data_IF_032996977242
#
_entry.id   IF_032996977242
#
_cell.length_a   1.000
_cell.length_b   1.000
_cell.length_c   1.000
_cell.angle_alpha   90.00
_cell.angle_beta   90.00
_cell.angle_gamma   90.00
#
_symmetry.space_group_name_H-M   'P 1'
#
loop_
_entity.id
_entity.type
_entity.pdbx_description
1 polymer ?
#
# COMPACT_ATOMS: atom_id res chain seq x y z
N UNK A 1 9.75 29.46 -33.86
CA UNK A 1 9.35 28.17 -33.18
C UNK A 1 9.74 27.46 -31.81
N UNK A 2 10.03 28.41 -30.44
CA UNK A 2 9.81 28.54 -29.15
C UNK A 2 8.26 28.66 -29.03
N UNK A 3 7.65 29.37 -29.62
CA UNK A 3 6.12 30.18 -29.06
C UNK A 3 5.19 29.01 -29.49
N UNK A 4 5.15 28.10 -30.50
CA UNK A 4 4.50 27.01 -30.65
C UNK A 4 4.61 26.12 -29.39
N UNK A 5 5.72 25.97 -28.58
CA UNK A 5 5.70 24.59 -27.70
C UNK A 5 4.80 25.18 -26.42
N UNK A 6 4.89 26.49 -25.98
CA UNK A 6 4.07 26.96 -25.08
C UNK A 6 2.72 27.16 -25.44
N UNK A 7 1.99 27.28 -26.49
CA UNK A 7 1.15 27.09 -26.48
C UNK A 7 -0.13 25.62 -26.37
N UNK A 8 0.67 24.66 -26.13
CA UNK A 8 -0.38 23.37 -25.71
C UNK A 8 -0.24 23.15 -24.20
N UNK A 9 -0.32 23.94 -23.35
CA UNK A 9 -0.17 24.01 -21.79
C UNK A 9 -1.89 24.60 -21.48
N UNK A 10 -2.38 24.95 -21.80
CA UNK A 10 -3.72 25.21 -22.36
C UNK A 10 -4.98 25.08 -22.84
N UNK A 11 -5.82 24.06 -22.27
CA UNK A 11 -6.77 23.22 -22.11
C UNK A 11 -6.92 22.42 -20.73
N UNK A 12 -6.49 21.98 -19.74
CA UNK A 12 -6.74 22.23 -18.50
C UNK A 12 -7.85 23.40 -18.02
N UNK A 13 -9.00 23.12 -17.00
CA UNK A 13 -9.39 24.72 -17.12
C UNK A 13 -8.39 25.95 -16.32
N UNK A 14 -9.59 27.04 -16.42
CA UNK A 14 -8.86 28.32 -15.95
C UNK A 14 -8.24 28.21 -14.36
N UNK A 15 -7.45 27.31 -14.42
CA UNK A 15 -6.66 27.05 -13.18
C UNK A 15 -5.35 27.62 -12.76
N UNK A 16 -5.32 28.85 -11.77
CA UNK A 16 -3.87 29.64 -12.07
C UNK A 16 -3.06 28.73 -12.40
N UNK A 17 -1.94 28.98 -13.20
CA UNK A 17 -0.42 28.04 -13.16
C UNK A 17 0.00 28.24 -11.17
N UNK A 18 -0.39 27.56 -10.48
CA UNK A 18 -0.09 27.66 -9.08
C UNK A 18 1.31 27.64 -9.24
N UNK A 19 2.04 28.41 -8.13
CA UNK A 19 3.83 28.84 -8.43
C UNK A 19 4.03 27.52 -7.82
N UNK A 20 4.63 26.79 -8.77
CA UNK A 20 5.66 25.57 -8.14
C UNK A 20 6.44 25.81 -7.48
N UNK A 21 6.82 24.81 -6.25
CA UNK A 21 7.14 25.03 -5.16
C UNK A 21 8.64 24.46 -5.24
N UNK A 22 8.68 23.20 -6.13
CA UNK A 22 9.80 22.49 -6.37
C UNK A 22 10.08 21.07 -7.33
N UNK A 23 10.89 20.45 -7.57
CA UNK A 23 10.15 18.91 -8.28
C UNK A 23 10.42 18.26 -7.18
N UNK A 24 8.99 16.83 -7.68
CA UNK A 24 9.34 16.03 -7.09
C UNK A 24 9.87 14.92 -6.48
N UNK A 25 11.15 15.38 -7.53
CA UNK A 25 12.30 14.61 -6.43
C UNK A 25 13.20 15.27 -5.38
N UNK A 26 12.83 16.63 -5.57
CA UNK A 26 13.22 17.52 -4.04
C UNK A 26 12.10 17.38 -2.50
N UNK A 27 11.02 16.87 -3.19
CA UNK A 27 9.87 16.67 -2.18
C UNK A 27 10.34 15.09 -1.84
N UNK A 28 10.50 14.14 -2.49
CA UNK A 28 10.73 12.81 -2.27
C UNK A 28 12.10 12.11 -2.08
N UNK A 29 12.59 12.84 -2.31
CA UNK A 29 14.23 12.97 -1.89
C UNK A 29 14.41 11.97 -0.41
N UNK A 30 15.66 11.16 -1.02
CA UNK A 30 16.14 9.88 0.05
C UNK A 30 15.76 10.38 1.69
N UNK A 31 16.17 12.04 2.22
CA UNK A 31 16.02 12.64 3.33
C UNK A 31 14.46 12.94 3.89
N UNK A 32 13.77 12.61 2.70
CA UNK A 32 12.44 12.99 2.81
C UNK A 32 11.45 12.43 4.04
N UNK A 33 10.77 12.70 5.20
CA UNK A 33 9.86 12.07 5.72
C UNK A 33 8.50 12.01 4.88
N UNK A 34 8.53 11.91 3.64
CA UNK A 34 7.21 11.83 3.16
C UNK A 34 6.67 10.47 2.49
N UNK A 35 7.91 9.61 2.42
CA UNK A 35 7.79 8.09 1.49
C UNK A 35 7.63 7.53 3.05
N UNK A 36 7.86 7.96 4.39
CA UNK A 36 7.49 6.70 5.42
C UNK A 36 6.50 7.35 6.32
N UNK A 37 5.50 6.34 6.50
CA UNK A 37 4.34 6.58 7.14
C UNK A 37 4.87 6.83 8.59
N UNK A 38 3.87 7.59 9.47
CA UNK A 38 4.83 7.25 11.08
C UNK A 38 3.29 6.21 11.46
N UNK A 39 4.21 4.65 11.82
CA UNK A 39 3.98 3.74 11.91
C UNK A 39 4.10 2.77 11.25
N UNK A 40 4.95 2.45 10.64
CA UNK A 40 5.05 0.87 9.71
C UNK A 40 4.43 0.47 8.51
N UNK A 41 3.40 1.28 8.12
CA UNK A 41 2.53 0.37 6.72
C UNK A 41 2.75 1.38 5.73
N UNK A 42 3.98 1.50 4.60
CA UNK A 42 3.67 2.10 3.48
C UNK A 42 2.59 1.97 2.82
N UNK A 43 1.76 2.77 2.17
CA UNK A 43 2.18 3.71 1.62
C UNK A 43 1.59 5.03 2.44
N UNK A 44 2.48 6.30 3.05
CA UNK A 44 2.13 7.42 3.73
C UNK A 44 0.94 7.94 3.11
N UNK A 45 0.09 8.75 3.86
CA UNK A 45 -1.01 9.31 2.83
C UNK A 45 -0.61 10.05 2.22
N UNK A 46 0.34 10.61 1.83
CA UNK A 46 1.10 11.78 0.92
C UNK A 46 1.69 11.11 -0.17
N UNK A 47 2.21 9.41 -0.23
CA UNK A 47 2.47 9.35 -1.13
C UNK A 47 1.21 8.34 -1.87
N UNK A 48 0.44 8.37 -1.04
CA UNK A 48 -0.96 8.07 -1.91
C UNK A 48 -0.97 8.86 -2.35
N UNK A 49 -1.83 10.17 -2.14
CA UNK A 49 -2.09 11.47 -2.64
C UNK A 49 -1.08 11.73 -4.13
N UNK A 50 0.24 11.55 -3.71
CA UNK A 50 1.18 11.71 -5.03
C UNK A 50 0.80 11.18 -6.34
N UNK A 51 0.17 9.49 -6.06
CA UNK A 51 0.07 8.60 -7.02
C UNK A 51 -1.36 8.99 -7.35
N UNK A 52 -1.86 9.41 -6.81
CA UNK A 52 -3.47 9.65 -7.02
C UNK A 52 -3.90 10.75 -8.29
N UNK A 53 -2.75 12.01 -8.09
CA UNK A 53 -3.08 12.61 -8.92
C UNK A 53 -2.26 12.73 -10.21
N UNK A 54 -1.59 11.76 -10.27
CA UNK A 54 -0.41 10.99 -11.14
C UNK A 54 -1.67 10.66 -12.46
N UNK A 55 -2.35 9.48 -11.48
CA UNK A 55 -3.31 8.93 -11.91
C UNK A 55 -4.28 9.50 -12.68
N UNK A 56 -4.90 10.32 -12.15
CA UNK A 56 -5.96 11.18 -12.58
C UNK A 56 -5.06 12.04 -13.73
N UNK A 57 -4.37 12.68 -12.92
CA UNK A 57 -3.17 13.54 -14.49
C UNK A 57 -3.23 12.66 -16.13
N UNK A 58 -2.56 11.52 -15.74
CA UNK A 58 -2.14 10.45 -16.77
C UNK A 58 -3.52 9.84 -17.77
N UNK A 59 -4.54 9.77 -16.68
CA UNK A 59 -5.73 9.42 -17.20
C UNK A 59 -6.77 10.28 -18.11
N UNK A 60 -6.60 11.36 -17.56
CA UNK A 60 -7.12 12.75 -18.29
C UNK A 60 -6.62 12.67 -19.44
N UNK A 61 -4.91 12.69 -19.64
CA UNK A 61 -4.40 12.83 -21.18
C UNK A 61 -4.32 11.97 -21.93
N UNK A 62 -4.57 10.79 -21.60
CA UNK A 62 -4.81 9.86 -22.15
C UNK A 62 -5.96 9.76 -23.06
N UNK A 63 -7.27 10.19 -22.03
CA UNK A 63 -8.78 10.07 -22.51
C UNK A 63 -8.65 11.29 -23.59
N UNK A 64 -7.98 12.61 -23.35
CA UNK A 64 -8.00 13.36 -24.74
C UNK A 64 -6.66 13.09 -26.23
N UNK A 65 -6.35 11.38 -25.84
CA UNK A 65 -5.78 11.31 -27.39
C UNK A 65 -4.74 11.75 -26.89
N UNK A 66 -3.58 11.90 -25.46
CA UNK A 66 -2.10 12.77 -25.35
C UNK A 66 -1.70 12.01 -24.42
N UNK A 67 -0.08 11.67 -24.82
CA UNK A 67 0.71 11.12 -23.45
C UNK A 67 1.83 12.05 -22.88
N UNK A 68 2.21 11.93 -21.85
CA UNK A 68 3.53 12.60 -21.06
C UNK A 68 4.59 12.23 -21.75
N UNK A 69 5.16 10.96 -21.81
CA UNK A 69 6.29 10.78 -22.63
C UNK A 69 7.81 10.59 -22.15
N UNK A 70 7.37 11.46 -20.67
CA UNK A 70 8.95 11.72 -19.84
C UNK A 70 8.44 11.81 -18.07
N UNK A 71 8.02 10.14 -18.03
CA UNK A 71 7.33 10.34 -16.74
C UNK A 71 8.70 9.72 -15.55
N UNK A 72 9.04 10.47 -14.55
CA UNK A 72 9.88 10.12 -13.39
C UNK A 72 9.45 11.53 -12.26
N UNK A 73 9.94 11.34 -10.68
CA UNK A 73 10.43 12.50 -9.89
C UNK A 73 11.04 13.70 -10.07
N UNK A 74 12.22 13.42 -11.37
CA UNK A 74 12.90 14.61 -11.33
C UNK A 74 12.16 15.64 -12.28
N UNK A 75 11.13 15.05 -13.64
CA UNK A 75 10.34 15.91 -14.22
C UNK A 75 9.33 16.22 -14.02
N UNK A 76 8.20 16.10 -12.52
CA UNK A 76 7.19 16.28 -12.27
C UNK A 76 7.27 17.44 -11.07
N UNK A 77 6.47 17.96 -10.60
CA UNK A 77 6.50 19.62 -9.78
C UNK A 77 5.27 19.15 -8.80
N UNK A 78 5.41 19.85 -7.81
CA UNK A 78 4.95 19.85 -6.96
C UNK A 78 4.29 21.45 -6.28
N UNK A 79 2.86 21.42 -5.84
CA UNK A 79 2.63 22.92 -5.41
C UNK A 79 2.05 22.52 -4.20
N UNK A 80 1.70 23.62 -3.08
CA UNK A 80 0.80 23.18 -1.79
C UNK A 80 -0.29 24.35 -2.34
N UNK A 81 -1.26 23.58 -2.20
CA UNK A 81 -2.81 24.67 -2.07
C UNK A 81 -3.25 25.60 -1.03
N UNK A 82 -3.92 25.83 -1.22
CA UNK A 82 -4.05 27.08 -0.23
C UNK A 82 -4.64 26.79 1.36
N UNK A 83 -4.38 25.40 1.65
CA UNK A 83 -4.80 24.52 2.71
C UNK A 83 -3.76 23.40 2.90
N UNK A 84 -2.55 23.66 2.84
CA UNK A 84 -0.75 23.32 2.47
C UNK A 84 -0.83 21.66 2.09
N UNK A 85 -1.88 21.87 1.27
CA UNK A 85 -2.22 20.16 1.06
C UNK A 85 -1.37 20.02 -0.59
N UNK A 86 -0.43 18.79 -0.73
CA UNK A 86 0.28 18.90 -1.98
C UNK A 86 -0.54 18.28 -2.18
N UNK A 87 -0.18 18.55 -4.02
CA UNK A 87 -0.47 18.31 -5.26
C UNK A 87 0.63 18.12 -6.09
N UNK A 88 0.45 17.36 -7.54
CA UNK A 88 1.51 17.09 -7.87
C UNK A 88 1.42 17.65 -9.80
N UNK A 89 2.20 18.05 -10.10
CA UNK A 89 1.94 18.39 -11.76
C UNK A 89 2.94 18.08 -12.56
N UNK A 90 1.76 17.34 -13.44
CA UNK A 90 2.64 16.81 -14.63
C UNK A 90 3.55 17.89 -15.76
N UNK A 91 4.84 17.68 -16.06
CA UNK A 91 5.05 18.69 -16.48
C UNK A 91 6.63 17.84 -17.54
N UNK A 92 7.13 18.89 -18.16
CA UNK A 92 8.66 18.63 -18.97
C UNK A 92 8.08 16.97 -19.83
N UNK A 93 6.88 17.12 -20.98
CA UNK A 93 6.53 15.99 -21.35
C UNK A 93 7.25 16.25 -22.78
N UNK A 94 7.55 14.68 -22.88
CA UNK A 94 8.21 13.91 -23.95
C UNK A 94 8.01 13.89 -25.18
N UNK A 95 9.04 13.76 -26.10
CA UNK A 95 8.04 13.44 -27.75
C UNK A 95 8.92 11.83 -27.93
N UNK A 96 7.78 10.41 -28.44
CA UNK A 96 8.42 9.49 -28.80
C UNK A 96 7.96 9.42 -29.82
N UNK A 97 8.44 9.01 -30.98
CA UNK A 97 8.43 8.76 -32.31
C UNK A 97 7.75 7.55 -32.77
N UNK A 98 6.39 7.00 -31.44
CA UNK A 98 5.91 5.75 -31.76
C UNK A 98 4.65 5.48 -31.82
N UNK A 99 4.13 4.60 -32.01
CA UNK A 99 1.95 4.68 -31.53
C UNK A 99 1.37 5.34 -30.77
N UNK A 100 0.06 6.18 -30.36
CA UNK A 100 0.04 6.77 -29.70
C UNK A 100 -0.11 5.72 -28.59
N UNK A 101 -0.97 4.58 -28.74
CA UNK A 101 -1.12 3.42 -27.97
C UNK A 101 -0.26 2.94 -27.01
N UNK A 102 1.24 3.01 -27.81
CA UNK A 102 2.35 2.28 -27.26
C UNK A 102 2.71 3.49 -26.13
N UNK A 103 2.51 4.82 -26.42
CA UNK A 103 3.39 5.63 -25.74
C UNK A 103 2.42 5.58 -24.72
N UNK A 104 1.43 6.03 -24.64
CA UNK A 104 0.01 5.67 -23.42
C UNK A 104 0.45 4.46 -22.25
N UNK A 105 0.70 3.26 -23.17
CA UNK A 105 1.09 2.13 -22.71
C UNK A 105 2.51 2.48 -21.55
N UNK A 106 3.29 3.05 -22.14
CA UNK A 106 4.90 3.15 -21.68
C UNK A 106 4.58 3.81 -20.57
N UNK A 107 3.58 5.32 -20.41
CA UNK A 107 3.36 6.62 -19.46
C UNK A 107 3.11 5.20 -18.50
N UNK A 108 2.21 4.64 -18.19
CA UNK A 108 1.95 4.03 -17.06
C UNK A 108 3.17 3.01 -16.59
N UNK A 109 3.92 2.48 -17.46
CA UNK A 109 4.94 1.55 -17.63
C UNK A 109 6.17 2.45 -16.60
N UNK A 110 6.31 4.02 -17.49
CA UNK A 110 7.59 4.75 -16.56
C UNK A 110 7.05 4.84 -15.08
N UNK A 111 5.16 5.57 -14.79
CA UNK A 111 5.35 5.57 -13.59
C UNK A 111 5.31 4.18 -12.80
N UNK A 112 5.04 2.75 -13.14
CA UNK A 112 5.45 1.83 -12.06
C UNK A 112 7.09 1.88 -12.14
N UNK A 113 7.90 2.30 -12.94
CA UNK A 113 9.23 2.10 -12.46
C UNK A 113 9.47 3.26 -11.36
N UNK A 114 8.84 4.22 -12.06
CA UNK A 114 9.41 5.48 -10.81
C UNK A 114 9.04 5.30 -9.62
N UNK A 115 8.08 4.67 -9.07
CA UNK A 115 7.35 4.05 -7.90
C UNK A 115 8.60 2.82 -7.51
N UNK A 116 9.06 2.41 -8.33
CA UNK A 116 10.01 1.44 -7.78
C UNK A 116 11.26 2.39 -7.36
N UNK A 117 11.94 2.87 -8.40
CA UNK A 117 12.66 3.85 -7.94
C UNK A 117 12.50 5.31 -6.28
N UNK A 118 11.26 5.16 -5.61
CA UNK A 118 11.02 5.78 -4.72
C UNK A 118 11.46 4.74 -4.07
N UNK A 119 11.04 3.47 -4.34
CA UNK A 119 10.96 2.48 -3.11
C UNK A 119 12.56 1.99 -2.86
N UNK A 120 13.29 1.97 -3.55
CA UNK A 120 14.97 1.81 -3.49
C UNK A 120 15.30 2.66 -2.91
N UNK A 121 14.99 3.93 -2.89
CA UNK A 121 15.30 5.12 -1.71
C UNK A 121 15.19 4.76 -0.51
N UNK A 122 13.93 4.86 -0.41
CA UNK A 122 13.35 3.95 1.01
C UNK A 122 13.77 3.14 1.53
N UNK A 123 14.00 2.12 1.33
CA UNK A 123 14.67 0.65 1.36
C UNK A 123 15.97 0.96 1.69
N UNK A 124 16.82 1.62 1.35
CA UNK A 124 18.15 1.82 1.54
C UNK A 124 18.32 2.74 2.92
N UNK A 125 17.55 3.42 3.59
CA UNK A 125 17.65 4.37 4.99
C UNK A 125 16.95 3.23 5.99
N UNK A 126 16.04 2.32 5.13
CA UNK A 126 14.48 1.86 6.23
C UNK A 126 14.17 0.38 5.70
N UNK A 127 15.20 -0.57 5.85
CA UNK A 127 14.55 -1.80 6.05
C UNK A 127 13.21 -2.33 6.28
N UNK A 128 12.20 -1.46 6.40
CA UNK A 128 10.72 -1.11 6.18
C UNK A 128 9.28 -1.11 4.41
N UNK A 129 8.14 -1.79 4.68
CA UNK A 129 7.12 -2.27 4.29
C UNK A 129 7.44 -1.82 2.73
N UNK A 130 8.16 -2.25 1.70
CA UNK A 130 7.74 -1.71 0.27
C UNK A 130 6.68 -2.72 -0.60
N UNK A 131 6.62 -3.93 0.21
CA UNK A 131 5.83 -4.69 -0.47
C UNK A 131 4.41 -4.28 -1.31
N UNK A 132 3.82 -3.70 -0.75
CA UNK A 132 2.69 -3.01 -1.35
C UNK A 132 2.74 -2.14 -2.33
N UNK A 133 3.89 -1.54 -2.43
CA UNK A 133 4.55 -0.45 -2.95
C UNK A 133 5.31 -0.99 -4.41
N UNK A 134 5.86 -2.26 -4.16
CA UNK A 134 6.44 -2.92 -4.99
C UNK A 134 5.08 -3.74 -6.08
N UNK A 135 3.94 -4.09 -5.51
CA UNK A 135 3.16 -4.88 -5.80
C UNK A 135 1.88 -4.01 -6.94
N UNK A 136 2.00 -3.12 -6.39
CA UNK A 136 1.46 -1.49 -6.98
C UNK A 136 2.07 -0.95 -7.91
N UNK A 137 3.34 -1.00 -7.94
CA UNK A 137 4.34 -0.86 -9.27
C UNK A 137 4.00 -1.37 -10.12
N UNK A 138 4.42 -3.00 -9.72
CA UNK A 138 4.58 -4.19 -10.80
C UNK A 138 2.88 -3.82 -11.46
N UNK A 139 1.63 -3.31 -10.91
CA UNK A 139 0.42 -3.65 -12.03
C UNK A 139 0.61 -2.68 -13.19
N UNK A 140 1.39 -1.16 -13.10
CA UNK A 140 1.84 -0.45 -14.09
C UNK A 140 2.88 -1.42 -15.03
N UNK A 141 3.61 -1.60 -14.32
CA UNK A 141 5.04 -2.08 -14.82
C UNK A 141 4.51 -3.22 -16.03
N UNK A 142 3.66 -4.64 -15.65
CA UNK A 142 2.65 -5.25 -16.34
C UNK A 142 1.80 -4.57 -17.46
N UNK A 143 1.40 -3.59 -17.13
CA UNK A 143 0.39 -2.57 -18.37
C UNK A 143 0.40 -2.98 -19.55
N UNK A 144 -0.77 -3.46 -20.43
CA UNK A 144 -0.88 -4.05 -21.76
C UNK A 144 -1.45 -3.00 -22.52
N UNK A 145 -1.81 -3.21 -23.86
CA UNK A 145 -2.52 -2.12 -24.12
C UNK A 145 -3.59 -2.16 -24.31
N UNK A 146 -4.32 -3.51 -24.00
CA UNK A 146 -5.58 -4.00 -23.43
C UNK A 146 -6.26 -3.03 -21.92
N UNK A 147 -4.89 -3.11 -21.46
CA UNK A 147 -5.51 -2.70 -19.86
C UNK A 147 -5.67 -0.78 -19.94
N UNK A 148 -5.32 -0.46 -20.92
CA UNK A 148 -4.78 1.26 -21.20
C UNK A 148 -6.43 1.64 -20.70
N UNK A 149 -7.80 1.18 -20.65
CA UNK A 149 -9.36 1.63 -20.62
C UNK A 149 -9.80 1.37 -19.08
N UNK A 150 -9.09 0.28 -18.50
CA UNK A 150 -9.01 -0.52 -17.31
C UNK A 150 -7.94 0.14 -15.80
N UNK A 151 -7.25 0.37 -16.31
CA UNK A 151 -5.96 0.24 -15.73
C UNK A 151 -6.38 1.56 -14.24
N UNK A 152 -6.70 2.40 -14.75
CA UNK A 152 -6.86 3.32 -13.65
C UNK A 152 -7.71 2.51 -12.54
N UNK A 153 -8.85 1.80 -12.71
CA UNK A 153 -9.95 1.34 -12.22
C UNK A 153 -9.19 0.36 -11.26
N UNK A 154 -8.27 -0.43 -12.31
CA UNK A 154 -7.72 -1.45 -11.21
C UNK A 154 -6.79 -0.97 -10.09
N UNK A 155 -5.65 0.39 -10.67
CA UNK A 155 -5.33 1.23 -9.74
C UNK A 155 -5.68 1.23 -8.37
N UNK A 156 -6.83 1.88 -8.35
CA UNK A 156 -7.58 2.71 -7.33
C UNK A 156 -8.34 1.25 -6.87
N UNK A 157 -8.55 0.14 -7.31
CA UNK A 157 -9.08 -1.10 -6.66
C UNK A 157 -7.79 -1.76 -5.81
N UNK A 158 -6.47 -1.39 -5.95
CA UNK A 158 -5.29 -2.15 -5.20
C UNK A 158 -5.29 -1.93 -3.87
N UNK A 159 -4.47 -2.43 -2.77
CA UNK A 159 -4.69 -2.33 -1.73
C UNK A 159 -3.52 -1.24 -1.20
N UNK A 160 -2.61 -0.61 -2.25
CA UNK A 160 -1.64 0.93 -1.61
C UNK A 160 -3.26 1.79 -1.49
N UNK A 161 -4.63 1.76 -1.80
CA UNK A 161 -5.48 2.61 -1.77
C UNK A 161 -6.21 2.42 -0.68
N UNK A 162 -6.09 1.62 0.13
CA UNK A 162 -7.19 0.63 1.81
C UNK A 162 -7.01 2.31 2.31
N UNK A 163 -7.89 2.59 2.98
CA UNK A 163 -7.84 3.59 4.15
C UNK A 163 -7.80 2.55 5.59
N UNK A 164 -8.37 1.35 5.51
CA UNK A 164 -7.89 0.71 6.73
C UNK A 164 -6.48 0.26 7.45
N UNK A 165 -6.84 0.51 8.45
CA UNK A 165 -5.68 0.53 9.64
C UNK A 165 -5.18 -1.31 9.40
N UNK A 166 -3.81 -1.71 8.86
CA UNK A 166 -3.24 -2.78 8.99
C UNK A 166 -3.68 -3.44 10.47
N UNK A 167 -3.98 -3.30 11.18
CA UNK A 167 -3.95 -3.51 13.16
C UNK A 167 -5.43 -3.94 12.67
N UNK A 168 -6.63 -2.67 12.19
CA UNK A 168 -8.25 -3.10 12.48
C UNK A 168 -8.44 -4.43 11.24
N UNK A 169 -7.58 -4.44 9.89
CA UNK A 169 -8.03 -5.54 9.50
C UNK A 169 -7.60 -6.95 9.85
N UNK A 170 -6.74 -6.94 10.62
CA UNK A 170 -6.20 -8.19 11.10
C UNK A 170 -6.90 -8.69 12.19
N UNK A 171 -7.09 -7.94 13.20
CA UNK A 171 -8.02 -7.71 14.80
C UNK A 171 -9.18 -8.17 14.35
N UNK A 172 -10.06 -7.61 13.54
CA UNK A 172 -11.17 -7.44 13.24
C UNK A 172 -11.62 -8.22 12.16
N UNK A 173 -11.27 -8.17 10.80
CA UNK A 173 -11.88 -8.76 9.31
C UNK A 173 -11.07 -10.11 9.32
N UNK A 174 -10.30 -10.27 9.07
CA UNK A 174 -9.29 -11.47 9.41
C UNK A 174 -10.18 -12.01 10.45
N UNK A 175 -10.02 -12.20 11.83
CA UNK A 175 -9.98 -12.91 12.77
C UNK A 175 -11.75 -13.43 12.52
N UNK A 176 -12.44 -12.35 12.19
CA UNK A 176 -13.98 -13.63 11.65
C UNK A 176 -13.65 -14.44 10.39
N UNK A 177 -12.87 -14.10 9.48
CA UNK A 177 -12.82 -14.68 8.48
C UNK A 177 -11.77 -16.30 8.66
N UNK A 178 -11.00 -16.68 9.88
CA UNK A 178 -10.58 -17.75 10.53
C UNK A 178 -11.44 -18.69 10.53
N UNK A 179 -12.86 -18.35 10.83
CA UNK A 179 -13.86 -19.31 10.78
C UNK A 179 -14.09 -20.18 9.50
N UNK A 180 -14.38 -19.59 8.01
CA UNK A 180 -14.40 -20.20 6.92
C UNK A 180 -13.14 -21.15 6.73
N UNK A 181 -13.55 -22.38 6.51
CA UNK A 181 -12.81 -23.53 5.52
C UNK A 181 -11.80 -23.19 4.55
N UNK A 182 -13.32 -22.12 3.54
CA UNK A 182 -12.40 -21.97 2.37
C UNK A 182 -10.99 -20.74 2.33
N UNK A 183 -11.37 -19.46 3.54
CA UNK A 183 -10.34 -18.76 3.23
C UNK A 183 -9.01 -19.44 4.29
N UNK A 184 -9.47 -20.29 5.40
CA UNK A 184 -8.58 -21.19 6.12
C UNK A 184 -7.55 -21.86 4.55
N UNK A 185 -8.25 -22.30 3.93
CA UNK A 185 -7.31 -23.02 2.76
C UNK A 185 -6.84 -22.25 1.95
N UNK A 186 -6.89 -21.16 1.31
CA UNK A 186 -6.46 -20.20 0.91
C UNK A 186 -5.42 -19.69 2.00
N UNK A 187 -5.15 -19.82 2.80
CA UNK A 187 -4.11 -19.23 3.92
C UNK A 187 -3.12 -20.34 3.41
N UNK A 188 -3.08 -21.60 3.35
CA UNK A 188 -2.55 -22.61 3.37
C UNK A 188 -1.69 -23.07 1.93
N UNK A 189 -2.28 -22.46 1.12
CA UNK A 189 -1.94 -22.21 -0.31
C UNK A 189 -0.87 -21.32 -0.64
N UNK A 190 -1.23 -19.93 0.47
CA UNK A 190 -0.15 -18.82 0.69
C UNK A 190 0.53 -18.63 1.89
N UNK A 191 1.19 -20.02 2.31
CA UNK A 191 1.85 -20.12 3.92
C UNK A 191 2.82 -19.54 3.58
N UNK A 192 3.47 -19.79 2.42
CA UNK A 192 5.27 -19.19 2.21
C UNK A 192 5.46 -17.79 2.07
N UNK A 193 3.92 -17.17 1.76
CA UNK A 193 4.52 -15.51 1.45
C UNK A 193 3.72 -14.74 2.93
N UNK A 194 3.03 -15.66 3.84
CA UNK A 194 2.56 -14.99 4.85
C UNK A 194 3.18 -15.74 6.04
N UNK A 195 3.26 -16.53 6.52
CA UNK A 195 4.67 -17.26 7.27
C UNK A 195 5.79 -17.98 6.72
N UNK A 196 6.74 -16.96 6.79
CA UNK A 196 8.16 -17.59 6.64
C UNK A 196 8.70 -18.81 6.85
N UNK A 197 8.71 -18.59 8.23
CA UNK A 197 9.15 -19.92 8.77
C UNK A 197 7.95 -20.01 10.17
N UNK A 198 9.08 -21.14 10.85
CA UNK A 198 8.21 -21.40 12.32
C UNK A 198 8.20 -20.70 13.37
N UNK A 199 6.83 -20.37 13.58
CA UNK A 199 6.95 -19.02 14.49
C UNK A 199 7.20 -18.97 15.85
N UNK A 200 7.18 -20.61 16.28
CA UNK A 200 8.15 -20.77 17.86
C UNK A 200 9.52 -20.20 17.98
N UNK A 201 9.92 -19.23 17.86
CA UNK A 201 10.69 -18.61 17.44
C UNK A 201 10.67 -17.78 18.94
N UNK A 202 12.48 -17.48 19.23
CA UNK A 202 12.19 -16.23 20.65
C UNK A 202 11.23 -15.20 21.05
N UNK A 203 11.34 -14.65 19.58
CA UNK A 203 10.27 -13.13 19.72
C UNK A 203 9.23 -12.98 19.88
N UNK A 204 7.93 -14.74 19.64
CA UNK A 204 7.04 -14.95 19.75
C UNK A 204 6.93 -15.69 20.99
N UNK A 205 7.94 -16.67 21.27
CA UNK A 205 8.12 -17.53 22.35
C UNK A 205 7.47 -16.66 24.15
N UNK A 206 8.14 -15.19 24.46
CA UNK A 206 7.97 -14.74 25.29
C UNK A 206 6.55 -14.08 25.10
N UNK A 207 5.57 -13.81 24.24
CA UNK A 207 4.02 -13.32 24.09
C UNK A 207 3.34 -14.15 24.29
N UNK A 208 3.94 -15.55 23.46
CA UNK A 208 2.68 -16.88 23.52
C UNK A 208 2.11 -16.94 25.23
N UNK A 209 3.08 -16.84 26.11
CA UNK A 209 2.01 -17.41 27.88
C UNK A 209 1.27 -16.19 27.98
N UNK A 210 1.22 -14.89 27.50
CA UNK A 210 0.26 -13.63 27.97
C UNK A 210 -0.61 -13.98 26.56
N UNK A 211 -0.59 -14.14 25.80
CA UNK A 211 -1.81 -14.29 24.93
C UNK A 211 -2.38 -15.88 24.66
N UNK A 212 -1.74 -16.84 25.54
CA UNK A 212 -2.50 -18.28 25.36
C UNK A 212 -3.47 -17.53 27.21
N UNK A 213 -2.81 -16.82 28.15
CA UNK A 213 -3.15 -16.45 29.23
C UNK A 213 -4.98 -15.56 28.78
N UNK A 214 -4.79 -14.61 27.86
CA UNK A 214 -5.81 -14.25 27.65
C UNK A 214 -7.01 -14.62 26.64
N UNK A 215 -6.40 -15.95 25.75
CA UNK A 215 -7.31 -16.42 25.07
C UNK A 215 -8.41 -17.17 26.41
N UNK A 216 -7.50 -17.88 27.45
CA UNK A 216 -8.38 -19.16 28.01
C UNK A 216 -9.23 -18.51 29.11
N UNK A 217 -8.45 -16.95 29.80
CA UNK A 217 -9.06 -16.68 30.89
C UNK A 217 -10.78 -15.71 30.49
N UNK A 218 -10.52 -14.96 28.99
CA UNK A 218 -11.51 -14.11 29.02
C UNK A 218 -12.71 -14.53 27.82
N UNK A 219 -11.68 -15.32 27.10
CA UNK A 219 -12.56 -16.23 25.76
C UNK A 219 -12.53 -17.69 25.86
N UNK A 220 -12.47 -18.55 27.23
CA UNK A 220 -12.39 -19.85 27.21
C UNK A 220 -11.93 -20.81 25.93
N UNK A 221 -11.09 -20.28 25.01
CA UNK A 221 -10.62 -20.77 23.68
C UNK A 221 -9.05 -21.67 24.10
N UNK A 222 -8.61 -22.72 23.39
CA UNK A 222 -7.73 -23.59 23.04
C UNK A 222 -6.67 -22.91 23.24
N UNK A 223 -5.54 -23.43 24.44
CA UNK A 223 -4.03 -22.38 23.80
C UNK A 223 -3.34 -22.64 22.56
N UNK A 224 -2.62 -21.72 22.18
CA UNK A 224 -1.70 -22.40 21.16
C UNK A 224 -0.71 -22.80 22.15
N UNK A 225 -0.56 -24.66 21.22
CA UNK A 225 1.37 -25.30 21.81
C UNK A 225 1.92 -25.43 20.48
N UNK A 226 3.33 -25.86 21.00
CA UNK A 226 4.72 -26.05 20.04
C UNK A 226 4.01 -27.12 18.44
N UNK A 227 2.98 -27.54 18.35
CA UNK A 227 2.17 -28.56 17.31
C UNK A 227 2.00 -27.34 16.60
N UNK A 228 1.41 -26.51 16.89
CA UNK A 228 0.65 -25.71 16.23
C UNK A 228 2.12 -24.58 15.17
N UNK A 229 3.42 -24.41 15.48
CA UNK A 229 3.91 -23.45 15.50
C UNK A 229 3.95 -23.58 13.59
N UNK A 230 3.90 -24.48 13.33
CA UNK A 230 4.26 -24.64 11.89
C UNK A 230 2.58 -24.05 11.39
N UNK A 231 1.57 -24.48 11.47
CA UNK A 231 0.44 -24.16 10.87
C UNK A 231 0.33 -22.70 10.90
N UNK A 232 0.01 -22.00 9.18
CA UNK A 232 -0.39 -20.90 9.09
C UNK A 232 -1.41 -20.29 9.68
N UNK A 233 -2.62 -20.80 9.59
CA UNK A 233 -4.01 -20.36 10.64
C UNK A 233 -3.42 -20.27 11.65
N UNK A 234 -2.88 -20.92 12.10
CA UNK A 234 -2.73 -20.78 13.73
C UNK A 234 -1.79 -19.84 14.35
N UNK A 235 -0.81 -19.63 13.12
CA UNK A 235 -0.04 -18.32 12.97
C UNK A 235 -0.90 -17.19 13.23
N UNK A 236 -1.59 -17.21 11.83
CA UNK A 236 -2.49 -15.49 11.90
C UNK A 236 -3.46 -15.76 13.10
N UNK A 237 -4.16 -16.45 13.08
CA UNK A 237 -5.35 -16.33 14.48
C UNK A 237 -4.04 -15.75 15.51
N UNK A 238 -3.06 -16.17 16.09
CA UNK A 238 -2.17 -15.57 17.17
C UNK A 238 -1.72 -14.51 16.77
N UNK A 239 -1.69 -13.71 16.11
CA UNK A 239 -1.30 -12.55 15.56
C UNK A 239 -2.82 -11.83 15.79
N UNK A 240 -3.80 -12.29 15.12
CA UNK A 240 -4.97 -11.57 15.41
C UNK A 240 -5.05 -11.29 17.00
N UNK A 241 -5.19 -12.46 17.52
CA UNK A 241 -5.07 -12.26 19.21
C UNK A 241 -3.97 -11.14 19.50
N UNK A 242 -2.70 -11.43 19.37
CA UNK A 242 -1.73 -10.34 19.82
C UNK A 242 -2.23 -9.18 19.57
N UNK A 243 -3.11 -8.43 18.28
CA UNK A 243 -3.36 -7.26 17.96
C UNK A 243 -4.69 -7.04 19.22
N UNK A 244 -5.76 -8.17 19.28
CA UNK A 244 -6.99 -7.74 19.73
C UNK A 244 -6.10 -7.35 21.54
N UNK A 245 -5.30 -8.40 21.69
CA UNK A 245 -4.67 -8.27 23.21
C UNK A 245 -3.94 -7.46 23.71
N UNK A 246 -3.14 -6.42 22.24
CA UNK A 246 -1.89 -5.64 22.65
C UNK A 246 -1.90 -4.47 23.56
N UNK A 247 -3.49 -4.10 23.68
CA UNK A 247 -3.37 -3.18 25.19
C UNK A 247 -3.50 -3.36 26.46
N UNK A 248 -3.38 -4.68 27.04
CA UNK A 248 -3.46 -5.61 27.91
C UNK A 248 -2.67 -6.58 28.49
N UNK A 249 -1.29 -7.08 27.03
CA UNK A 249 -0.70 -8.11 27.54
C UNK A 249 0.37 -7.11 28.25
N UNK A 250 0.56 -8.00 29.41
CA UNK A 250 1.43 -7.33 30.39
C UNK A 250 2.25 -8.55 30.27
N UNK A 251 3.81 -8.70 29.98
CA UNK A 251 5.15 -9.89 29.84
C UNK A 251 5.29 -10.45 31.22
N UNK A 252 5.03 -12.02 31.98
CA UNK A 252 5.78 -12.13 32.74
C UNK A 252 6.61 -12.25 33.40
N UNK A 253 7.33 -11.41 34.67
CA UNK A 253 8.19 -11.16 34.89
C UNK A 253 9.19 -9.78 34.73
N UNK A 254 8.22 -8.90 33.72
CA UNK A 254 9.29 -7.12 33.62
C UNK A 254 8.11 -6.42 32.82
N UNK A 255 7.64 -5.90 33.88
CA UNK A 255 6.24 -4.88 33.62
C UNK A 255 6.21 -3.92 32.39
N UNK A 256 6.30 -4.34 31.22
CA UNK A 256 6.97 -3.41 29.63
C UNK A 256 5.47 -4.36 29.19
N UNK A 257 4.46 -3.44 29.54
CA UNK A 257 3.44 -3.80 27.95
C UNK A 257 4.14 -2.89 26.64
N UNK A 258 3.92 -3.88 25.80
CA UNK A 258 4.20 -3.24 24.49
C UNK A 258 3.31 -2.95 24.16
N UNK A 259 3.53 -0.87 23.52
CA UNK A 259 3.08 -0.38 22.87
C UNK A 259 2.35 -0.78 21.15
N UNK A 260 1.32 -1.12 20.50
CA UNK A 260 0.94 -0.83 19.24
C UNK A 260 2.05 -0.70 18.27
N UNK A 261 2.57 0.29 18.71
CA UNK A 261 3.55 0.77 17.47
C UNK A 261 4.64 -0.33 17.25
N UNK A 262 5.34 -1.12 19.33
CA UNK A 262 6.52 -2.08 19.05
C UNK A 262 5.77 -3.30 18.62
N UNK A 263 4.63 -3.72 18.83
CA UNK A 263 4.26 -4.96 18.38
C UNK A 263 3.78 -4.95 16.73
N UNK A 264 3.28 -4.08 16.26
CA UNK A 264 3.53 -3.48 14.61
C UNK A 264 5.32 -3.64 14.02
N UNK A 265 6.13 -3.18 14.77
CA UNK A 265 7.81 -3.22 14.26
C UNK A 265 8.07 -4.56 14.60
N UNK A 266 7.57 -5.37 15.51
CA UNK A 266 8.25 -6.82 15.82
C UNK A 266 7.10 -7.59 14.94
N UNK A 267 6.01 -7.66 14.63
CA UNK A 267 5.38 -8.78 13.50
C UNK A 267 6.34 -8.44 12.07
N UNK A 268 6.31 -7.13 11.71
CA UNK A 268 6.68 -6.29 10.73
C UNK A 268 7.92 -6.83 9.92
N UNK A 269 8.97 -6.79 11.02
CA UNK A 269 10.39 -7.04 11.31
C UNK A 269 10.39 -8.32 10.88
N UNK A 270 9.61 -8.87 10.90
CA UNK A 270 9.56 -10.63 11.07
C UNK A 270 8.39 -11.31 9.76
N UNK A 271 7.45 -10.34 9.63
CA UNK A 271 6.76 -11.05 8.31
C UNK A 271 6.25 -9.74 7.68
N UNK A 272 7.31 -9.14 6.73
CA UNK A 272 7.13 -8.11 5.84
C UNK A 272 5.84 -8.11 5.40
N UNK A 273 5.72 -9.17 4.45
CA UNK A 273 4.04 -9.41 3.65
C UNK A 273 3.14 -9.73 4.04
N UNK A 274 2.84 -9.90 5.43
CA UNK A 274 1.64 -10.14 6.17
C UNK A 274 0.62 -9.83 6.04
N UNK A 275 0.71 -8.29 6.13
CA UNK A 275 -0.68 -7.29 5.89
C UNK A 275 -0.74 -7.27 4.45
N UNK A 276 -0.10 -7.24 4.07
CA UNK A 276 -0.17 -7.19 2.56
C UNK A 276 -1.02 -8.59 1.79
N UNK A 277 -0.31 -9.73 2.02
CA UNK A 277 -1.00 -11.19 1.90
C UNK A 277 -2.35 -10.76 2.16
N UNK A 278 -2.43 -10.91 3.35
CA UNK A 278 -3.73 -11.02 4.25
C UNK A 278 -5.06 -9.97 3.38
N UNK A 279 -4.36 -8.20 3.14
CA UNK A 279 -4.93 -7.76 2.39
C UNK A 279 -5.90 -8.83 0.91
N UNK A 280 -4.82 -8.82 0.80
CA UNK A 280 -5.29 -9.61 -1.31
C UNK A 280 -6.52 -10.59 -0.83
N UNK A 281 -6.17 -11.31 0.03
CA UNK A 281 -6.99 -12.79 0.10
C UNK A 281 -8.41 -12.32 0.84
N UNK A 282 -8.45 -11.25 1.63
CA UNK A 282 -9.63 -10.79 2.49
C UNK A 282 -10.52 -10.08 0.94
N UNK A 283 -9.70 -9.46 -0.20
CA UNK A 283 -10.56 -8.71 -1.37
C UNK A 283 -11.07 -9.73 -2.13
N UNK A 284 -10.55 -11.16 -2.28
CA UNK A 284 -11.15 -12.25 -2.86
C UNK A 284 -12.42 -12.77 -2.05
N UNK A 285 -12.51 -12.78 -0.93
CA UNK A 285 -13.56 -12.90 -0.06
C UNK A 285 -14.58 -11.62 0.17
N UNK A 286 -14.05 -10.61 0.28
CA UNK A 286 -14.96 -9.52 0.95
C UNK A 286 -16.64 -9.90 -0.33
N UNK A 287 -17.57 -9.74 0.28
CA UNK A 287 -18.93 -9.21 0.03
C UNK A 287 -19.06 -8.07 -1.04
N UNK A 288 -19.57 -8.07 -1.91
CA UNK A 288 -19.78 -6.97 -3.13
C UNK A 288 -19.84 -5.70 -1.91
N UNK A 289 -20.65 -5.58 -0.89
CA UNK A 289 -20.92 -4.79 0.03
C UNK A 289 -19.92 -4.33 1.18
N UNK A 290 -19.16 -5.29 1.34
CA UNK A 290 -17.96 -4.66 2.43
C UNK A 290 -17.04 -4.42 1.68
N UNK A 291 -16.77 -4.49 0.27
CA UNK A 291 -15.75 -4.24 -0.32
C UNK A 291 -15.71 -2.50 -0.09
N UNK A 292 -16.30 -1.68 -0.14
CA UNK A 292 -16.22 0.02 0.72
C UNK A 292 -15.40 -0.23 1.43
N UNK A 293 -15.66 -1.02 2.34
CA UNK A 293 -14.87 -1.32 3.82
C UNK A 293 -13.57 -1.28 3.82
N UNK A 294 -13.09 -1.85 2.98
CA UNK A 294 -12.02 -2.43 2.69
C UNK A 294 -10.83 -1.78 1.47
N UNK A 295 -11.61 -0.43 0.85
CA UNK A 295 -11.43 0.29 0.00
C UNK A 295 -12.14 0.76 -0.74
N UNK A 296 -12.34 1.90 -2.03
CA UNK A 296 -13.21 2.54 -2.77
C UNK A 296 -14.22 3.48 -2.35
N UNK A 297 -13.45 4.91 -2.41
CA UNK A 297 -14.35 5.74 -3.70
C UNK A 297 -13.20 5.68 -5.06
N UNK A 298 -14.39 5.39 -5.93
CA UNK A 298 -13.78 5.55 -7.52
C UNK A 298 -14.79 6.71 -7.33
N UNK A 299 -14.03 7.82 -8.03
CA UNK A 299 -14.62 8.93 -8.24
C UNK A 299 -16.23 8.94 -9.40
N UNK A 300 -15.35 7.90 -9.96
CA UNK A 300 -16.27 7.85 -11.39
C UNK A 300 -17.36 6.90 -11.56
N UNK A 301 -17.66 6.28 -10.36
CA UNK A 301 -19.43 5.62 -10.45
C UNK A 301 -20.93 6.77 -10.81
N UNK A 302 -20.23 7.54 -10.80
CA UNK A 302 -21.61 8.60 -10.81
C UNK A 302 -21.02 9.66 -12.55
N UNK A 303 -21.05 8.37 -13.37
CA UNK A 303 -21.30 8.65 -15.30
C UNK A 303 -21.70 7.83 -15.78
#
# INVERSE_FOLDING_TARGET
MLALHLRRMVKLHPIFIRCVEGTLYDFCGPESSCLIGVGSLVPSRLLVQIARDIIEGLSYMHMKGEYHGNISVGTMFYCRDWNGEISVQLANFGFKEIPLKEAQRDDWRDFGKMLLEMEHEVSAYNSCHTSILVDFANLFINTTEDDLDTIKRKAYKHTFFSDTDGRELVSSSVSLELNDPQFCESLRQNSSKICLFNWGCPDYYTLLPAVNHCRQMDFGQVPYEEKDFTDVVKFVGFICDLYEYCRGIEVPGGGMKYTPAQMDELIISKHPRLNHELRKLMLEFASPEEKPYFGFFCPDDNQ
#
